data_IF_460939619898
#
_entry.id   IF_460939619898
#
_cell.length_a   1.000
_cell.length_b   1.000
_cell.length_c   1.000
_cell.angle_alpha   90.00
_cell.angle_beta   90.00
_cell.angle_gamma   90.00
#
_symmetry.space_group_name_H-M   'P 1'
#
loop_
_entity.id
_entity.type
_entity.pdbx_description
1 polymer ?
#
# COMPACT_ATOMS: atom_id res chain seq x y z
N UNK A 1 4.29 -11.54 8.66
CA UNK A 1 3.46 -10.58 7.93
C UNK A 1 2.92 -9.56 8.75
N UNK A 2 3.93 -8.37 7.96
CA UNK A 2 3.93 -6.71 8.62
C UNK A 2 3.72 -6.08 7.93
N UNK A 3 2.56 -6.25 7.46
CA UNK A 3 2.02 -5.05 6.40
C UNK A 3 1.02 -4.18 7.14
N UNK A 4 0.84 -4.47 8.04
CA UNK A 4 -0.17 -3.48 9.30
C UNK A 4 0.53 -3.23 10.33
N UNK A 5 1.48 -3.40 10.71
CA UNK A 5 2.84 -2.77 11.37
C UNK A 5 3.32 -1.71 11.07
N UNK A 6 3.28 -1.01 9.35
CA UNK A 6 3.86 -0.06 8.95
C UNK A 6 2.63 0.96 8.93
N UNK A 7 3.35 2.18 10.22
CA UNK A 7 2.44 2.62 10.77
C UNK A 7 3.20 4.15 10.58
N UNK A 8 3.06 5.47 10.77
CA UNK A 8 3.23 6.68 10.60
C UNK A 8 2.62 7.40 11.74
N UNK A 9 3.35 7.83 12.79
CA UNK A 9 3.21 8.18 14.14
C UNK A 9 4.00 9.80 14.09
N UNK A 10 4.71 10.33 13.18
CA UNK A 10 4.93 11.56 13.52
C UNK A 10 4.51 12.36 13.24
N UNK A 11 3.29 12.71 12.93
CA UNK A 11 2.76 14.00 12.66
C UNK A 11 3.47 14.97 11.67
N UNK A 12 4.02 14.32 11.00
CA UNK A 12 4.78 15.50 10.27
C UNK A 12 3.74 15.90 8.64
N UNK A 13 3.78 17.29 8.77
CA UNK A 13 3.18 17.46 7.32
C UNK A 13 4.48 17.59 6.16
N UNK A 14 4.21 16.86 5.43
CA UNK A 14 4.96 16.48 4.46
C UNK A 14 4.61 17.24 3.21
N UNK A 15 4.83 17.99 2.14
CA UNK A 15 4.67 18.29 0.89
C UNK A 15 4.13 16.96 -0.08
N UNK A 16 2.86 16.64 -0.69
CA UNK A 16 2.30 16.05 -1.32
C UNK A 16 3.48 15.37 -2.48
N UNK A 17 2.98 14.21 -2.48
CA UNK A 17 3.52 13.92 -3.81
C UNK A 17 3.19 14.50 -5.14
N UNK A 18 3.02 15.57 -5.89
CA UNK A 18 2.62 16.27 -6.32
C UNK A 18 3.48 15.79 -8.06
N UNK A 19 2.52 15.26 -9.10
CA UNK A 19 3.58 15.15 -10.33
C UNK A 19 3.38 13.98 -10.75
N UNK A 20 2.73 12.77 -10.03
CA UNK A 20 2.91 11.34 -10.15
C UNK A 20 1.42 11.13 -11.60
N UNK A 21 0.90 11.88 -11.30
CA UNK A 21 -0.57 11.65 -12.44
C UNK A 21 0.08 12.53 -13.85
N UNK A 22 1.12 12.76 -13.90
CA UNK A 22 1.78 13.84 -15.15
C UNK A 22 2.70 12.58 -15.58
N UNK A 23 2.86 11.29 -15.17
CA UNK A 23 3.88 10.79 -16.10
C UNK A 23 3.24 10.01 -16.92
N UNK A 24 3.88 9.31 -17.97
CA UNK A 24 2.98 8.59 -18.51
C UNK A 24 2.73 7.22 -17.95
N UNK A 25 1.75 6.52 -18.47
CA UNK A 25 1.20 5.14 -18.07
C UNK A 25 2.03 3.96 -18.38
N UNK A 26 2.72 3.90 -18.00
CA UNK A 26 3.69 2.45 -18.96
C UNK A 26 3.46 1.32 -18.09
N UNK A 27 3.91 0.00 -18.69
CA UNK A 27 4.06 -1.18 -18.15
C UNK A 27 4.89 -1.34 -17.08
N UNK A 28 4.20 -2.59 -16.33
CA UNK A 28 5.11 -3.15 -14.67
C UNK A 28 6.63 -2.50 -14.55
N UNK A 29 6.89 -3.54 -15.78
CA UNK A 29 8.41 -3.81 -15.88
C UNK A 29 9.02 -2.60 -16.29
N UNK A 30 8.50 -1.62 -17.01
CA UNK A 30 9.20 -0.64 -17.00
C UNK A 30 8.71 0.53 -15.69
N UNK A 31 8.11 0.36 -14.93
CA UNK A 31 7.27 1.39 -13.66
C UNK A 31 8.51 1.31 -12.49
N UNK A 32 8.62 -0.48 -12.84
CA UNK A 32 9.70 -0.98 -11.68
C UNK A 32 11.45 -1.18 -11.88
N UNK A 33 11.56 -1.08 -13.33
CA UNK A 33 12.82 -0.96 -14.27
C UNK A 33 13.92 -0.21 -12.78
N UNK A 34 13.56 1.31 -12.54
CA UNK A 34 14.65 2.33 -11.59
C UNK A 34 14.86 1.31 -10.72
N UNK A 35 14.01 0.70 -9.41
CA UNK A 35 14.10 0.42 -8.50
C UNK A 35 14.61 -1.04 -7.83
N UNK A 36 15.08 -1.63 -9.15
CA UNK A 36 15.81 -3.49 -9.42
C UNK A 36 17.14 -3.28 -8.51
N UNK A 37 17.82 -2.38 -8.34
CA UNK A 37 18.95 -1.80 -7.61
C UNK A 37 18.73 -1.64 -5.76
N UNK A 38 17.98 -1.03 -5.76
CA UNK A 38 17.01 -1.22 -4.09
C UNK A 38 16.69 -2.30 -3.71
N UNK A 39 15.37 -2.84 -4.75
CA UNK A 39 14.80 -4.18 -3.94
C UNK A 39 15.13 -5.33 -4.97
N UNK A 40 15.67 -6.46 -3.95
CA UNK A 40 16.32 -7.66 -4.45
C UNK A 40 15.34 -8.56 -5.19
N UNK A 41 15.55 -8.99 -6.05
CA UNK A 41 14.57 -10.01 -7.10
C UNK A 41 13.46 -9.42 -7.16
N UNK A 42 13.81 -8.05 -7.65
CA UNK A 42 12.40 -7.26 -7.95
C UNK A 42 11.83 -7.97 -9.84
N UNK A 43 13.34 -8.04 -10.19
CA UNK A 43 12.03 -8.48 -11.50
C UNK A 43 11.37 -9.79 -11.48
N UNK A 44 12.15 -10.94 -10.57
CA UNK A 44 11.34 -11.81 -10.59
C UNK A 44 9.87 -12.02 -9.64
N UNK A 45 9.83 -11.27 -9.31
CA UNK A 45 8.36 -10.64 -8.45
C UNK A 45 7.33 -9.91 -8.95
N UNK A 46 8.19 -9.66 -10.00
CA UNK A 46 7.62 -8.71 -10.78
C UNK A 46 6.64 -9.88 -12.05
N UNK A 47 7.65 -11.23 -12.39
CA UNK A 47 6.99 -11.70 -13.05
C UNK A 47 5.63 -12.55 -12.59
N UNK A 48 6.32 -13.09 -11.34
CA UNK A 48 5.27 -13.98 -10.22
C UNK A 48 4.03 -13.10 -10.20
N UNK A 49 3.87 -11.70 -10.27
CA UNK A 49 2.54 -10.94 -9.93
C UNK A 49 2.34 -10.84 -10.91
N UNK A 50 2.25 -10.72 -12.21
CA UNK A 50 2.15 -11.04 -13.74
C UNK A 50 1.67 -12.36 -14.23
N UNK A 51 2.11 -13.36 -13.28
CA UNK A 51 1.31 -14.40 -13.89
C UNK A 51 0.37 -15.16 -12.70
N UNK A 52 0.03 -14.34 -11.87
CA UNK A 52 -0.89 -14.82 -10.62
C UNK A 52 -1.96 -13.84 -10.36
N UNK A 53 -1.64 -12.55 -10.83
CA UNK A 53 -2.80 -11.45 -10.70
C UNK A 53 -4.06 -12.07 -11.39
N UNK A 54 -5.43 -11.37 -11.15
CA UNK A 54 -6.40 -11.72 -11.66
C UNK A 54 -6.74 -11.13 -12.97
N UNK A 55 -6.61 -11.63 -13.86
CA UNK A 55 -6.63 -11.05 -15.07
C UNK A 55 -6.94 -12.33 -16.20
N UNK A 56 -7.85 -12.40 -17.71
CA UNK A 56 -8.99 -11.15 -17.40
C UNK A 56 -9.30 -10.83 -16.47
N UNK A 57 -10.42 -9.88 -15.77
CA UNK A 57 -11.06 -9.49 -14.34
C UNK A 57 -12.05 -8.83 -15.02
N UNK A 58 -12.99 -8.67 -13.91
CA UNK A 58 -14.70 -7.81 -13.86
C UNK A 58 -14.40 -6.32 -14.06
N UNK A 59 -13.11 -5.91 -14.00
CA UNK A 59 -13.20 -4.03 -13.31
C UNK A 59 -12.10 -3.62 -14.40
N UNK A 60 -12.29 -4.49 -15.26
CA UNK A 60 -11.16 -3.86 -16.74
C UNK A 60 -9.49 -3.27 -16.24
N UNK A 61 -9.02 -4.04 -15.80
CA UNK A 61 -7.83 -3.45 -15.06
C UNK A 61 -7.01 -4.29 -16.72
N UNK A 62 -6.45 -3.26 -16.74
CA UNK A 62 -4.76 -4.36 -17.43
C UNK A 62 -4.19 -5.33 -16.84
N UNK A 63 -3.52 -6.48 -17.20
CA UNK A 63 -2.72 -7.48 -16.52
C UNK A 63 -1.64 -6.62 -15.63
N UNK A 64 -0.66 -5.24 -16.53
CA UNK A 64 0.16 -4.58 -15.62
C UNK A 64 -0.79 -4.36 -13.99
N UNK A 65 -1.91 -3.49 -14.58
CA UNK A 65 -2.38 -2.99 -13.55
C UNK A 65 -2.96 -3.79 -12.31
N UNK A 66 -3.66 -4.88 -12.64
CA UNK A 66 -3.63 -6.19 -11.95
C UNK A 66 -2.34 -6.51 -10.83
N UNK A 67 -1.75 -6.85 -11.98
CA UNK A 67 -0.64 -7.13 -11.38
C UNK A 67 0.37 -6.23 -10.62
N UNK A 68 -0.06 -4.29 -10.34
CA UNK A 68 0.56 -3.39 -9.74
C UNK A 68 0.09 -3.60 -8.64
N UNK A 69 -1.16 -3.94 -8.14
CA UNK A 69 -1.93 -4.61 -7.14
C UNK A 69 -1.42 -5.75 -6.43
N UNK A 70 -1.16 -6.58 -7.06
CA UNK A 70 -1.12 -7.89 -6.48
C UNK A 70 0.61 -7.81 -5.95
N UNK A 71 1.58 -7.34 -6.88
CA UNK A 71 3.20 -7.29 -6.23
C UNK A 71 3.04 -6.54 -5.13
N UNK A 72 2.40 -5.26 -4.94
CA UNK A 72 2.07 -4.98 -3.32
C UNK A 72 1.40 -5.54 -2.24
N UNK A 73 1.22 -6.05 -2.43
CA UNK A 73 0.29 -7.27 -1.51
C UNK A 73 1.72 -8.27 -0.98
N UNK A 74 2.33 -8.83 -2.05
CA UNK A 74 3.42 -9.62 -2.09
C UNK A 74 4.50 -9.41 -1.00
N UNK A 75 4.69 -10.67 0.25
CA UNK A 75 5.90 -10.57 1.20
C UNK A 75 6.70 -11.39 0.86
N UNK A 76 7.96 -10.60 0.63
CA UNK A 76 9.26 -11.51 0.66
C UNK A 76 10.54 -10.76 1.25
N UNK A 77 11.05 -11.72 1.81
CA UNK A 77 12.61 -10.95 3.02
C UNK A 77 11.96 -9.73 3.34
N UNK A 78 13.14 -8.63 3.56
CA UNK A 78 13.16 -6.97 4.41
C UNK A 78 12.53 -6.20 3.16
N UNK A 79 13.06 -6.29 2.06
CA UNK A 79 13.14 -5.57 0.46
C UNK A 79 11.69 -5.76 0.01
N UNK A 80 10.71 -6.18 0.69
CA UNK A 80 9.10 -5.92 -0.36
C UNK A 80 9.19 -5.03 -0.99
N UNK A 81 8.20 -4.62 -2.38
CA UNK A 81 7.98 -3.06 -2.36
C UNK A 81 7.44 -2.62 -1.41
N UNK A 82 6.25 -3.14 -0.81
CA UNK A 82 5.20 -2.12 -0.07
C UNK A 82 6.00 -1.98 0.97
N UNK A 83 7.02 -2.20 1.52
CA UNK A 83 8.14 -1.65 2.67
C UNK A 83 8.84 -0.49 2.28
N UNK A 84 9.50 -0.50 1.17
CA UNK A 84 10.36 -0.18 0.60
C UNK A 84 9.55 1.28 0.01
N UNK A 85 8.10 1.54 -0.53
CA UNK A 85 7.48 2.22 -0.79
C UNK A 85 6.68 2.62 -0.16
N UNK A 86 6.80 2.83 0.96
CA UNK A 86 5.73 2.97 1.66
C UNK A 86 7.02 3.74 2.88
N UNK A 87 8.23 3.60 3.21
CA UNK A 87 9.27 4.14 3.81
C UNK A 87 9.64 5.31 2.67
N UNK A 88 9.62 5.21 1.45
CA UNK A 88 9.77 6.45 0.22
C UNK A 88 8.86 7.48 0.67
N UNK A 89 7.29 6.98 0.72
CA UNK A 89 6.18 7.66 1.18
C UNK A 89 6.59 9.02 2.29
N UNK A 90 7.01 8.07 3.03
CA UNK A 90 7.35 8.97 4.68
C UNK A 90 9.09 9.60 4.96
N UNK A 91 9.26 9.40 3.91
CA UNK A 91 10.64 10.38 3.70
C UNK A 91 10.26 11.62 3.76
N UNK A 92 11.34 12.66 4.16
CA UNK A 92 10.90 14.33 4.02
C UNK A 92 11.70 14.37 2.74
N UNK A 93 12.77 13.88 2.11
CA UNK A 93 13.26 13.94 0.91
C UNK A 93 12.38 13.38 -0.28
N UNK A 94 11.43 14.58 -0.66
CA UNK A 94 10.47 13.97 -1.49
C UNK A 94 10.80 13.94 -3.43
N UNK A 95 12.07 14.11 -3.51
CA UNK A 95 12.63 14.47 -4.19
C UNK A 95 12.83 12.63 -4.98
N UNK A 96 13.50 11.49 -4.02
CA UNK A 96 14.09 10.60 -4.18
C UNK A 96 12.32 9.87 -3.88
N UNK A 97 11.11 10.12 -3.84
CA UNK A 97 9.69 9.93 -4.00
C UNK A 97 9.61 9.66 -6.41
N UNK A 98 10.25 10.78 -6.65
CA UNK A 98 9.99 10.90 -8.09
C UNK A 98 10.40 9.53 -9.03
N UNK A 99 11.13 8.28 -8.57
CA UNK A 99 11.79 7.18 -8.83
C UNK A 99 10.55 6.51 -9.01
N UNK A 100 9.52 6.89 -8.16
CA UNK A 100 8.29 5.63 -7.83
C UNK A 100 7.34 6.36 -8.80
N UNK A 101 7.06 7.14 -9.40
CA UNK A 101 6.16 8.48 -10.34
C UNK A 101 5.61 7.18 -11.05
N UNK A 102 6.42 6.45 -11.63
CA UNK A 102 5.90 5.19 -12.86
C UNK A 102 4.68 4.58 -12.26
N UNK A 103 5.39 3.60 -11.01
CA UNK A 103 4.88 2.43 -10.54
C UNK A 103 3.06 3.52 -9.88
N UNK A 104 3.53 4.37 -8.66
CA UNK A 104 2.40 5.32 -8.62
C UNK A 104 1.21 5.97 -9.56
N UNK A 105 1.73 6.04 -10.68
CA UNK A 105 1.03 5.94 -11.57
C UNK A 105 -0.33 4.85 -12.01
N UNK A 106 0.54 3.99 -12.26
CA UNK A 106 -0.26 2.43 -12.91
C UNK A 106 -0.61 1.86 -11.82
N UNK A 107 -0.45 1.76 -10.38
CA UNK A 107 -1.26 1.45 -8.99
C UNK A 107 -2.56 2.09 -8.80
N UNK A 108 -2.02 3.69 -8.89
CA UNK A 108 -3.29 4.65 -8.20
C UNK A 108 -4.82 4.92 -9.66
N UNK A 109 -3.96 4.75 -11.11
CA UNK A 109 -4.94 4.12 -11.78
C UNK A 109 -5.70 2.98 -11.77
N UNK A 110 -5.20 1.77 -11.42
CA UNK A 110 -5.43 0.40 -11.09
C UNK A 110 -6.63 1.18 -9.95
N UNK A 111 -6.17 1.62 -8.97
CA UNK A 111 -7.11 1.41 -7.45
C UNK A 111 -8.16 2.06 -8.12
N UNK A 112 -8.28 3.62 -8.82
CA UNK A 112 -9.38 4.08 -9.38
C UNK A 112 -10.52 3.64 -10.00
N UNK A 113 -10.01 2.46 -10.92
CA UNK A 113 -10.94 1.32 -11.65
C UNK A 113 -11.79 0.39 -10.55
N UNK A 114 -11.44 0.17 -9.29
CA UNK A 114 -12.18 -0.80 -8.23
C UNK A 114 -13.17 0.45 -7.58
N UNK A 115 -14.00 -0.85 -6.87
CA UNK A 115 -15.30 0.06 -6.34
C UNK A 115 -14.58 0.33 -5.31
N UNK A 116 -15.38 1.77 -4.71
CA UNK A 116 -15.51 2.30 -3.49
C UNK A 116 -15.91 1.67 -2.03
N UNK A 117 -14.98 1.43 -1.04
CA UNK A 117 -15.56 1.14 0.04
C UNK A 117 -15.56 2.20 0.83
N UNK A 118 -17.35 2.51 1.24
CA UNK A 118 -17.59 3.24 2.39
C UNK A 118 -18.17 2.47 3.72
N UNK A 119 -17.73 2.72 4.74
CA UNK A 119 -18.31 2.35 6.41
C UNK A 119 -17.07 2.04 6.85
N UNK A 120 -17.16 1.38 8.02
CA UNK A 120 -16.50 0.92 9.15
C UNK A 120 -15.12 -0.28 8.85
N UNK A 121 -14.14 0.33 8.52
CA UNK A 121 -12.80 -0.67 8.41
C UNK A 121 -11.47 -1.17 9.42
N UNK A 122 -11.25 -1.79 9.76
CA UNK A 122 -10.03 -1.64 10.96
C UNK A 122 -8.66 -2.34 10.24
N UNK A 123 -7.75 -1.27 11.11
CA UNK A 123 -6.33 -1.57 10.82
C UNK A 123 -5.69 -1.87 12.68
N UNK A 124 -5.14 -3.34 12.76
CA UNK A 124 -4.03 -3.12 13.79
C UNK A 124 -2.65 -2.81 13.43
N UNK A 125 -1.78 -2.76 14.49
CA UNK A 125 -0.64 -2.26 14.50
C UNK A 125 -0.27 -2.99 15.39
N UNK A 126 0.88 -3.20 15.70
CA UNK A 126 1.84 -4.71 16.19
C UNK A 126 2.52 -3.46 17.41
N UNK A 127 2.00 -2.50 18.15
CA UNK A 127 2.54 -1.20 18.94
C UNK A 127 2.06 -0.61 19.42
N UNK A 128 2.38 -0.28 20.96
CA UNK A 128 1.40 0.43 21.42
C UNK A 128 1.32 2.26 21.03
N UNK A 129 0.78 2.62 19.93
CA UNK A 129 0.84 4.00 19.42
C UNK A 129 -0.43 4.81 19.98
N UNK A 130 -0.97 4.25 20.67
CA UNK A 130 -2.77 4.80 21.01
C UNK A 130 -2.70 5.96 21.74
N UNK A 131 -1.38 6.45 22.44
CA UNK A 131 -1.16 7.13 23.35
C UNK A 131 -1.00 8.58 22.29
N UNK A 132 -0.76 8.21 21.25
CA UNK A 132 0.18 9.51 20.14
C UNK A 132 -0.86 9.88 19.59
N UNK A 133 -2.13 9.59 19.59
CA UNK A 133 -3.20 10.15 19.09
C UNK A 133 -4.30 10.89 20.13
N UNK A 134 -4.61 12.25 20.04
CA UNK A 134 -5.53 12.97 20.60
C UNK A 134 -7.25 12.76 19.89
N UNK A 135 -8.24 13.12 20.80
CA UNK A 135 -9.25 13.67 20.09
C UNK A 135 -9.64 14.63 19.38
N UNK A 136 -9.63 14.61 18.33
CA UNK A 136 -9.74 15.61 17.39
C UNK A 136 -9.50 16.72 16.74
N UNK A 137 -7.72 15.53 16.69
CA UNK A 137 -6.78 16.44 15.97
C UNK A 137 -7.13 15.17 14.47
N UNK A 138 -7.09 16.41 13.62
CA UNK A 138 -6.37 15.68 11.91
C UNK A 138 -4.87 15.61 11.61
N UNK A 139 -4.62 14.25 11.22
CA UNK A 139 -3.24 13.69 10.84
C UNK A 139 -3.36 13.48 9.64
N UNK A 140 -2.07 12.85 8.51
CA UNK A 140 -2.11 12.30 7.76
C UNK A 140 -1.14 11.36 7.73
N UNK A 141 -1.40 10.13 7.46
CA UNK A 141 -0.31 8.81 6.76
C UNK A 141 -0.33 8.79 5.93
N UNK A 142 0.90 9.42 5.54
CA UNK A 142 1.73 9.73 4.21
C UNK A 142 2.13 8.13 3.52
N UNK A 143 1.47 7.12 3.74
CA UNK A 143 2.22 5.86 3.63
C UNK A 143 0.15 4.90 3.07
N UNK A 144 0.42 4.15 1.54
CA UNK A 144 -0.59 3.18 1.64
C UNK A 144 -1.13 2.42 2.86
N UNK A 145 -2.37 2.52 3.38
CA UNK A 145 -2.83 1.79 4.43
C UNK A 145 -3.94 1.01 4.26
N UNK A 146 -3.38 -0.56 4.42
CA UNK A 146 -3.86 -1.75 4.31
C UNK A 146 -5.07 -1.61 5.66
N UNK A 147 -6.30 -1.99 5.53
CA UNK A 147 -7.48 -2.41 6.49
C UNK A 147 -8.50 -3.72 6.26
N UNK A 148 -8.97 -4.20 6.87
CA UNK A 148 -9.69 -4.95 6.65
C UNK A 148 -11.33 -4.58 7.56
N UNK A 149 -12.38 -5.32 6.55
CA UNK A 149 -13.64 -5.02 6.78
C UNK A 149 -14.11 -6.21 8.24
N UNK A 150 -13.03 -6.65 8.33
CA UNK A 150 -13.26 -8.22 9.36
C UNK A 150 -12.28 -8.10 10.33
N UNK A 151 -12.62 -7.41 11.57
CA UNK A 151 -12.18 -7.09 12.81
C UNK A 151 -11.15 -8.80 12.99
N UNK A 152 -11.95 -9.64 12.81
CA UNK A 152 -11.32 -11.22 12.95
C UNK A 152 -9.69 -11.01 12.58
N UNK A 153 -9.56 -10.60 11.16
CA UNK A 153 -8.41 -10.66 10.28
C UNK A 153 -7.45 -10.14 11.44
N UNK A 154 -7.79 -8.75 11.73
CA UNK A 154 -6.59 -8.11 12.33
C UNK A 154 -6.45 -8.75 13.64
N UNK A 155 -7.04 -9.11 14.05
CA UNK A 155 -7.01 -9.74 15.36
C UNK A 155 -6.01 -11.26 15.60
N UNK A 156 -6.06 -11.93 14.21
CA UNK A 156 -5.15 -12.91 13.82
C UNK A 156 -3.61 -12.41 13.60
N UNK A 157 -3.51 -11.43 13.08
CA UNK A 157 -2.73 -10.45 12.21
C UNK A 157 -2.05 -10.72 13.79
N UNK A 158 -2.61 -9.56 14.85
CA UNK A 158 -1.97 -9.05 15.71
C UNK A 158 -1.23 -10.11 16.94
N UNK A 159 -1.83 -11.74 16.87
CA UNK A 159 -1.62 -12.51 17.71
C UNK A 159 -0.80 -12.48 18.93
N UNK A 160 -1.66 -12.36 19.92
CA UNK A 160 -0.94 -12.30 21.09
C UNK A 160 0.17 -11.18 21.00
N UNK A 161 -0.08 -10.17 20.54
CA UNK A 161 0.57 -9.36 21.18
C UNK A 161 0.71 -8.24 21.88
N UNK A 162 0.87 -8.47 23.22
CA UNK A 162 0.31 -7.51 24.09
C UNK A 162 0.73 -5.92 23.99
N UNK A 163 1.37 -5.37 23.30
CA UNK A 163 1.66 -3.91 22.57
C UNK A 163 1.03 -3.90 21.52
N UNK A 164 -0.49 -3.16 21.29
CA UNK A 164 -0.64 -3.38 20.03
C UNK A 164 -2.21 -2.47 20.09
N UNK A 165 -1.99 -1.51 18.61
CA UNK A 165 -3.13 -0.79 18.48
C UNK A 165 -4.27 -1.29 17.59
N UNK A 166 -5.34 -1.15 17.98
CA UNK A 166 -6.76 -1.25 16.77
C UNK A 166 -7.07 -0.20 16.96
N UNK A 167 -7.26 0.37 15.05
CA UNK A 167 -7.89 1.43 14.68
C UNK A 167 -9.35 1.25 14.23
N UNK A 168 -10.65 1.77 14.60
CA UNK A 168 -11.57 1.55 13.92
C UNK A 168 -11.67 2.88 13.06
N UNK A 169 -11.71 3.07 11.62
CA UNK A 169 -11.23 3.88 10.47
C UNK A 169 -13.26 3.42 9.65
N UNK A 170 -13.49 4.72 9.93
CA UNK A 170 -14.91 5.20 8.86
C UNK A 170 -14.68 5.74 7.92
N UNK A 171 -14.59 4.75 6.96
CA UNK A 171 -14.09 4.75 5.61
C UNK A 171 -15.06 6.17 4.51
N UNK A 172 -14.19 6.61 3.83
CA UNK A 172 -15.34 7.66 2.56
C UNK A 172 -14.89 7.23 1.71
N UNK A 173 -13.80 6.61 1.12
CA UNK A 173 -13.14 6.33 -0.38
C UNK A 173 -11.78 5.77 -0.41
N UNK A 174 -12.38 4.62 0.71
CA UNK A 174 -11.43 3.57 0.55
C UNK A 174 -11.70 2.35 -0.77
N UNK A 175 -10.50 1.57 -1.31
CA UNK A 175 -10.72 0.66 -2.27
C UNK A 175 -10.81 -0.50 -2.32
N UNK A 176 -11.40 -1.43 -2.88
CA UNK A 176 -12.43 -2.89 -2.63
C UNK A 176 -11.06 -3.68 -3.29
N UNK A 177 -9.73 -3.82 -2.94
CA UNK A 177 -8.79 -4.49 -3.75
C UNK A 177 -8.77 -6.31 -3.48
N UNK A 178 -10.05 -7.04 -2.52
CA UNK A 178 -9.85 -8.42 -2.50
C UNK A 178 -10.35 -8.99 -3.80
N UNK A 179 -9.76 -9.67 -4.75
CA UNK A 179 -9.50 -10.98 -5.65
C UNK A 179 -8.14 -10.12 -6.76
N UNK A 180 -7.54 -9.24 -5.71
CA UNK A 180 -6.28 -8.64 -6.80
C UNK A 180 -5.01 -8.35 -5.69
N UNK A 181 -5.70 -9.16 -4.57
CA UNK A 181 -4.12 -9.34 -3.78
C UNK A 181 -3.55 -10.46 -3.93
N UNK A 182 -2.13 -11.34 -3.14
CA UNK A 182 -1.77 -12.41 -2.66
C UNK A 182 -2.62 -13.40 -2.29
N UNK A 183 -3.56 -12.41 -0.72
CA UNK A 183 -4.32 -13.47 0.06
C UNK A 183 -5.61 -12.75 -0.64
#
# INVERSE_FOLDING_TARGET
MNRFSDIDWSFKKLPPAYGFHSVELVSIDKALQPLEKQIKELSRYVKIAKKYCNFPNEHNLSKDQSASIYIYTMEWQETSLYRVLNEALRSEDRESLKIWFPYLKLFDTALDRLPTVKGVVWRGVALDVGKNFTKDQAFTWWAVSSCSASVNVIEKFLQNKKDSTLFLIEAINGKKVSGYTQY
#
